data_IF_239868918511
#
_entry.id   IF_239868918511
#
_cell.length_a   1.000
_cell.length_b   1.000
_cell.length_c   1.000
_cell.angle_alpha   90.00
_cell.angle_beta   90.00
_cell.angle_gamma   90.00
#
_symmetry.space_group_name_H-M   'P 1'
#
loop_
_entity.id
_entity.type
_entity.pdbx_description
1 polymer ?
#
# COMPACT_ATOMS: atom_id res chain seq x y z
N UNK A 1 2.01 33.21 -41.91
CA UNK A 1 2.71 32.34 -42.37
C UNK A 1 3.18 31.50 -42.94
N UNK A 2 3.56 31.36 -44.74
CA UNK A 2 3.18 30.21 -45.26
C UNK A 2 4.26 29.28 -44.89
N UNK A 3 5.68 29.24 -44.57
CA UNK A 3 5.64 28.05 -43.27
C UNK A 3 6.68 28.58 -42.33
N UNK A 4 5.72 27.66 -41.31
CA UNK A 4 6.05 27.99 -39.84
C UNK A 4 7.35 27.40 -39.41
N UNK A 5 8.24 25.74 -39.98
CA UNK A 5 9.60 26.16 -39.87
C UNK A 5 10.65 26.78 -40.15
N UNK A 6 10.72 27.43 -40.97
CA UNK A 6 11.45 28.65 -41.61
C UNK A 6 11.30 29.53 -40.95
N UNK A 7 10.40 30.17 -39.78
CA UNK A 7 10.04 31.17 -39.35
C UNK A 7 10.80 31.20 -37.99
N UNK A 8 10.53 29.56 -37.55
CA UNK A 8 11.33 29.09 -36.51
C UNK A 8 12.93 29.20 -36.40
N UNK A 9 13.17 28.77 -37.65
CA UNK A 9 14.71 28.99 -37.93
C UNK A 9 14.94 30.16 -38.09
N UNK A 10 14.31 31.03 -38.18
CA UNK A 10 14.91 32.57 -38.45
C UNK A 10 15.35 33.12 -37.27
N UNK A 11 13.84 32.92 -36.40
CA UNK A 11 13.61 33.48 -34.70
C UNK A 11 14.83 32.65 -34.22
N UNK A 12 15.52 31.44 -34.34
CA UNK A 12 16.36 31.08 -33.49
C UNK A 12 17.62 31.65 -33.84
N UNK A 13 17.96 31.75 -35.40
CA UNK A 13 18.82 32.72 -35.59
C UNK A 13 19.42 34.10 -35.23
N UNK A 14 18.28 34.31 -35.29
CA UNK A 14 18.28 35.98 -34.79
C UNK A 14 18.49 36.27 -33.33
N UNK A 15 18.32 35.46 -32.30
CA UNK A 15 18.53 35.14 -31.10
C UNK A 15 20.06 34.22 -30.76
N UNK A 16 20.69 33.78 -31.71
CA UNK A 16 21.52 33.21 -31.76
C UNK A 16 21.76 32.12 -30.87
N UNK A 17 20.55 31.68 -30.40
CA UNK A 17 20.48 30.08 -30.04
C UNK A 17 20.88 28.71 -30.75
N UNK A 18 21.52 27.98 -29.79
CA UNK A 18 22.48 26.93 -30.29
C UNK A 18 21.32 25.68 -30.11
N UNK A 19 21.57 24.68 -30.20
CA UNK A 19 20.80 23.23 -30.22
C UNK A 19 21.14 22.90 -28.70
N UNK A 20 22.64 23.56 -28.02
CA UNK A 20 22.65 23.10 -26.87
C UNK A 20 21.81 23.81 -25.48
N UNK A 21 21.83 24.96 -26.30
CA UNK A 21 20.78 25.74 -25.45
C UNK A 21 19.85 25.86 -25.05
N UNK A 22 18.60 25.25 -26.07
CA UNK A 22 17.14 24.59 -26.17
C UNK A 22 17.35 23.33 -25.57
N UNK A 23 18.65 22.43 -25.75
CA UNK A 23 18.62 21.21 -24.85
C UNK A 23 18.49 21.65 -23.43
N UNK A 24 19.45 22.54 -23.09
CA UNK A 24 19.42 22.78 -21.74
C UNK A 24 18.35 23.29 -20.82
N UNK A 25 17.29 24.20 -21.78
CA UNK A 25 16.00 25.12 -21.46
C UNK A 25 15.03 24.06 -21.66
N UNK A 26 14.33 23.44 -22.72
CA UNK A 26 13.47 22.69 -22.73
C UNK A 26 13.54 21.36 -23.08
N UNK A 27 14.95 20.68 -22.59
CA UNK A 27 15.36 18.93 -22.78
C UNK A 27 14.67 18.44 -23.89
N UNK A 28 14.49 19.25 -25.16
CA UNK A 28 13.77 18.84 -26.29
C UNK A 28 15.42 18.66 -27.41
N UNK A 29 15.64 17.23 -27.49
CA UNK A 29 16.63 16.39 -28.59
C UNK A 29 16.69 18.04 -29.78
N UNK A 30 17.89 17.70 -30.35
CA UNK A 30 18.37 18.38 -31.62
C UNK A 30 17.63 18.24 -32.77
N UNK A 31 17.42 16.43 -33.47
CA UNK A 31 16.59 15.99 -33.80
C UNK A 31 14.69 15.92 -33.92
N UNK A 32 14.64 16.43 -33.17
CA UNK A 32 12.92 17.05 -32.59
C UNK A 32 13.16 18.63 -33.09
N UNK A 33 13.91 19.59 -32.27
CA UNK A 33 13.96 20.65 -33.32
C UNK A 33 14.37 20.88 -34.73
N UNK A 34 15.10 20.07 -35.23
CA UNK A 34 15.05 20.32 -36.63
C UNK A 34 13.91 19.46 -37.50
N UNK A 35 13.24 18.61 -36.88
CA UNK A 35 11.82 18.24 -37.68
C UNK A 35 10.95 19.52 -37.48
N UNK A 36 11.04 20.15 -36.55
CA UNK A 36 10.00 21.28 -36.81
C UNK A 36 10.73 22.86 -37.40
N UNK A 37 11.89 23.06 -37.29
CA UNK A 37 12.46 24.04 -38.01
C UNK A 37 12.22 23.54 -40.09
N UNK A 38 12.28 22.49 -40.23
CA UNK A 38 11.72 21.47 -41.22
C UNK A 38 10.44 21.33 -41.84
N UNK A 39 9.41 21.90 -40.74
CA UNK A 39 7.96 21.12 -40.81
C UNK A 39 7.74 19.79 -41.28
N UNK A 40 8.44 19.03 -40.53
CA UNK A 40 7.95 17.70 -40.30
C UNK A 40 7.57 17.01 -39.21
N UNK A 41 6.74 17.74 -38.82
CA UNK A 41 5.97 17.92 -37.41
C UNK A 41 5.09 16.00 -37.37
N UNK A 42 4.94 15.29 -38.78
CA UNK A 42 4.61 13.94 -38.48
C UNK A 42 5.70 13.15 -37.46
N UNK A 43 7.11 13.49 -38.09
CA UNK A 43 8.34 12.93 -37.29
C UNK A 43 8.06 12.90 -35.65
N UNK A 44 7.03 14.11 -35.32
CA UNK A 44 7.59 14.33 -33.95
C UNK A 44 6.47 13.48 -32.87
N UNK A 45 5.67 12.29 -33.41
CA UNK A 45 4.57 11.96 -33.05
C UNK A 45 3.56 12.22 -32.88
N UNK A 46 2.65 11.72 -32.07
CA UNK A 46 1.08 12.41 -31.85
C UNK A 46 0.70 13.34 -31.73
N UNK A 47 -0.58 14.51 -32.38
CA UNK A 47 -1.13 15.26 -32.76
C UNK A 47 -0.37 16.23 -30.83
N UNK A 48 -1.37 15.41 -29.82
CA UNK A 48 -0.72 16.12 -28.36
C UNK A 48 0.91 16.34 -27.72
N UNK A 49 1.88 15.80 -28.41
CA UNK A 49 2.96 15.86 -28.51
C UNK A 49 3.56 16.76 -29.26
N UNK A 50 3.28 16.70 -30.42
CA UNK A 50 3.50 17.70 -31.48
C UNK A 50 3.22 19.01 -31.37
N UNK A 51 2.33 19.28 -30.78
CA UNK A 51 1.39 20.45 -30.05
C UNK A 51 2.24 21.06 -28.94
N UNK A 52 2.70 20.18 -27.97
CA UNK A 52 3.37 20.63 -26.28
C UNK A 52 4.81 21.01 -27.30
N UNK A 53 5.48 20.34 -28.12
CA UNK A 53 6.84 20.72 -28.38
C UNK A 53 6.52 22.55 -29.45
N UNK A 54 6.03 22.38 -30.19
CA UNK A 54 5.68 23.45 -31.50
C UNK A 54 5.28 24.51 -29.64
N UNK A 55 4.65 24.34 -29.23
CA UNK A 55 4.22 25.44 -28.11
C UNK A 55 5.36 25.45 -27.15
N UNK A 56 6.03 24.92 -26.40
CA UNK A 56 7.21 25.33 -25.54
C UNK A 56 8.18 25.71 -26.86
N UNK A 57 8.47 25.49 -27.44
CA UNK A 57 9.88 26.04 -28.48
C UNK A 57 9.03 27.34 -29.13
N UNK A 58 8.07 27.71 -29.26
CA UNK A 58 7.33 28.84 -29.82
C UNK A 58 7.20 30.07 -28.74
N UNK A 59 7.09 29.37 -27.49
CA UNK A 59 7.82 29.95 -26.43
C UNK A 59 9.04 30.77 -25.45
N UNK A 60 9.82 29.61 -25.68
CA UNK A 60 10.89 29.72 -26.16
C UNK A 60 12.01 30.73 -26.42
N UNK A 61 11.52 30.93 -27.92
CA UNK A 61 11.03 32.12 -29.09
C UNK A 61 10.54 32.89 -28.96
N UNK A 62 10.13 33.25 -27.56
CA UNK A 62 8.99 34.74 -27.69
C UNK A 62 8.34 34.84 -28.54
N UNK A 63 7.67 34.24 -29.70
CA UNK A 63 7.24 34.08 -30.75
C UNK A 63 5.76 34.50 -30.52
N UNK A 64 4.53 35.23 -31.29
CA UNK A 64 3.95 35.24 -31.14
C UNK A 64 2.95 33.95 -30.96
N UNK A 65 2.46 33.33 -30.34
CA UNK A 65 2.14 31.88 -29.68
C UNK A 65 0.90 31.86 -30.29
N UNK A 66 -0.18 32.66 -30.22
CA UNK A 66 -1.63 32.72 -30.81
C UNK A 66 -1.32 32.15 -32.25
N UNK A 67 -0.91 32.75 -33.00
CA UNK A 67 -0.38 32.81 -34.54
C UNK A 67 0.25 31.57 -34.71
N UNK A 68 1.25 31.52 -33.75
CA UNK A 68 2.15 30.27 -34.13
C UNK A 68 1.29 28.84 -33.97
N UNK A 69 -0.15 28.53 -32.90
CA UNK A 69 -0.89 28.02 -32.82
C UNK A 69 -1.78 27.89 -33.58
N UNK A 70 -2.31 28.60 -34.32
CA UNK A 70 -3.36 28.93 -35.67
C UNK A 70 -2.79 28.64 -36.97
N UNK A 71 -1.28 28.45 -37.11
CA UNK A 71 -0.92 28.07 -38.16
C UNK A 71 -0.45 26.91 -37.97
N UNK A 72 0.09 26.46 -36.83
CA UNK A 72 0.40 24.98 -36.61
C UNK A 72 -1.27 23.40 -36.76
N UNK A 73 -2.21 24.23 -36.06
CA UNK A 73 -3.57 23.96 -36.47
C UNK A 73 -4.00 23.20 -37.72
N UNK A 74 -3.45 23.98 -38.89
CA UNK A 74 -4.08 24.13 -39.95
C UNK A 74 -2.87 23.32 -40.46
N UNK A 75 -1.38 22.64 -40.38
CA UNK A 75 -0.67 22.27 -40.48
C UNK A 75 -0.67 20.87 -40.23
N UNK A 76 -1.12 20.58 -38.64
CA UNK A 76 -1.20 18.74 -38.63
C UNK A 76 -3.13 19.32 -37.84
N UNK A 77 -3.91 19.01 -38.20
CA UNK A 77 -5.09 19.02 -38.05
C UNK A 77 -5.55 18.15 -36.47
N UNK A 78 -6.31 18.94 -35.96
CA UNK A 78 -6.70 17.63 -34.32
C UNK A 78 -7.09 16.18 -34.73
N UNK A 79 -7.92 16.26 -36.07
CA UNK A 79 -8.40 14.62 -36.57
C UNK A 79 -6.99 13.93 -36.71
N UNK A 80 -5.63 13.74 -36.74
CA UNK A 80 -4.98 13.21 -37.01
C UNK A 80 -4.41 12.29 -35.63
N UNK A 81 -5.68 12.56 -34.48
CA UNK A 81 -5.37 11.27 -33.20
C UNK A 81 -5.51 10.32 -33.83
N UNK A 82 -4.25 9.45 -33.80
CA UNK A 82 -5.01 7.92 -33.76
C UNK A 82 -6.16 7.79 -32.45
N UNK A 83 -7.21 7.56 -32.89
CA UNK A 83 -8.19 6.46 -32.15
C UNK A 83 -7.47 6.44 -31.27
N UNK A 84 -7.80 6.24 -29.76
CA UNK A 84 -7.04 6.33 -28.33
C UNK A 84 -7.97 5.02 -28.30
N UNK A 85 -7.13 3.77 -28.54
CA UNK A 85 -8.03 2.57 -28.48
C UNK A 85 -7.23 1.98 -27.17
N UNK A 86 -7.37 2.29 -25.87
CA UNK A 86 -6.91 1.40 -24.60
C UNK A 86 -6.33 0.46 -24.76
N UNK A 87 -5.22 -0.29 -24.29
CA UNK A 87 -4.18 -1.32 -24.66
C UNK A 87 -4.73 -2.32 -23.79
N UNK A 88 -5.22 -1.75 -22.53
CA UNK A 88 -6.26 -2.64 -21.61
C UNK A 88 -7.76 -1.94 -21.34
N UNK A 89 -8.61 -2.87 -21.66
CA UNK A 89 -10.11 -2.32 -21.20
C UNK A 89 -10.18 -2.13 -19.53
N UNK A 90 -10.01 -0.72 -19.18
CA UNK A 90 -10.09 -0.36 -18.05
C UNK A 90 -11.68 -1.33 -17.52
N UNK A 91 -11.25 -2.45 -16.53
CA UNK A 91 -12.65 -3.11 -16.64
C UNK A 91 -12.97 -2.16 -15.60
N UNK A 92 -13.83 -1.97 -15.31
CA UNK A 92 -14.81 -0.75 -14.39
C UNK A 92 -15.10 -2.23 -13.30
N UNK A 93 -14.42 -1.45 -11.78
CA UNK A 93 -14.74 -2.38 -10.90
C UNK A 93 -16.43 -2.54 -10.46
N UNK A 94 -16.51 -4.01 -10.87
CA UNK A 94 -18.01 -3.99 -10.89
C UNK A 94 -18.18 -4.37 -9.42
N UNK A 95 -19.18 -3.80 -8.56
CA UNK A 95 -19.16 -3.52 -7.04
C UNK A 95 -19.99 -4.71 -6.60
N UNK A 96 -19.45 -6.20 -6.70
CA UNK A 96 -19.67 -6.97 -6.30
C UNK A 96 -20.06 -7.40 -4.27
N UNK A 97 -21.19 -6.68 -4.47
CA UNK A 97 -22.18 -6.89 -3.02
C UNK A 97 -22.17 -8.58 -2.93
N UNK A 98 -21.17 -8.51 -2.02
CA UNK A 98 -20.91 -10.27 -1.68
C UNK A 98 -21.93 -11.18 -0.64
N UNK A 99 -22.42 -11.93 -0.81
CA UNK A 99 -23.83 -12.60 -0.58
C UNK A 99 -23.11 -12.55 0.88
N UNK A 100 -22.16 -12.52 1.44
CA UNK A 100 -22.56 -12.55 2.76
C UNK A 100 -22.95 -11.15 3.27
N UNK A 101 -23.16 -10.05 2.61
CA UNK A 101 -23.54 -8.47 2.96
C UNK A 101 -25.45 -8.36 2.66
N UNK A 102 -25.36 -9.48 2.31
CA UNK A 102 -27.03 -10.06 1.18
C UNK A 102 -27.35 -10.10 2.89
N UNK A 103 -26.89 -11.91 3.37
CA UNK A 103 -27.26 -12.14 3.93
C UNK A 103 -27.36 -11.51 5.95
N UNK A 104 -26.43 -10.28 5.94
CA UNK A 104 -26.39 -9.99 7.20
C UNK A 104 -27.52 -8.88 7.42
N UNK A 105 -27.67 -8.29 6.07
CA UNK A 105 -29.34 -7.27 5.29
C UNK A 105 -30.56 -8.33 5.78
N UNK A 106 -30.47 -9.26 5.32
CA UNK A 106 -31.96 -10.45 5.75
C UNK A 106 -31.52 -10.43 7.30
N UNK A 107 -30.92 -11.32 7.87
CA UNK A 107 -31.12 -11.02 9.24
C UNK A 107 -31.40 -9.83 10.11
N UNK A 108 -30.50 -8.59 9.93
CA UNK A 108 -31.14 -7.49 10.65
C UNK A 108 -32.53 -7.56 10.31
N UNK A 109 -32.78 -7.40 9.20
CA UNK A 109 -34.42 -7.08 8.78
C UNK A 109 -35.30 -8.07 9.88
N UNK A 110 -35.03 -9.04 9.84
CA UNK A 110 -35.94 -10.42 10.71
C UNK A 110 -35.45 -9.98 11.80
N UNK A 111 -34.36 -9.17 12.37
CA UNK A 111 -34.41 -9.13 13.75
C UNK A 111 -34.90 -7.59 13.92
N UNK A 112 -35.02 -6.63 13.30
CA UNK A 112 -36.29 -5.46 13.74
C UNK A 112 -37.56 -6.17 13.35
N UNK A 113 -38.20 -6.97 12.57
CA UNK A 113 -39.36 -7.53 12.85
C UNK A 113 -39.63 -7.98 13.42
N UNK A 114 -38.94 -9.18 14.44
CA UNK A 114 -39.28 -9.43 15.50
C UNK A 114 -39.23 -8.99 17.16
N UNK A 115 -38.16 -8.01 16.12
CA UNK A 115 -37.98 -6.79 17.81
C UNK A 115 -39.39 -5.87 17.53
N UNK A 116 -39.88 -5.69 16.15
CA UNK A 116 -41.15 -4.54 16.85
C UNK A 116 -42.05 -5.05 16.80
N UNK A 117 -42.51 -6.61 16.47
CA UNK A 117 -43.70 -7.17 17.05
C UNK A 117 -43.63 -7.88 19.05
N UNK A 118 -42.76 -8.13 19.31
CA UNK A 118 -42.28 -8.24 20.48
C UNK A 118 -42.22 -7.07 21.59
N UNK A 119 -41.99 -5.79 20.75
CA UNK A 119 -42.26 -4.60 21.46
C UNK A 119 -43.84 -4.20 21.66
N UNK A 120 -44.23 -4.22 19.96
CA UNK A 120 -45.70 -4.23 19.99
C UNK A 120 -46.79 -5.01 21.15
N UNK A 121 -46.25 -6.16 21.17
CA UNK A 121 -47.14 -7.42 22.44
C UNK A 121 -46.93 -7.05 23.63
N UNK A 122 -45.67 -6.81 23.85
CA UNK A 122 -45.27 -5.97 25.15
C UNK A 122 -45.66 -4.70 25.71
N UNK A 123 -46.08 -3.38 24.73
CA UNK A 123 -47.12 -2.59 25.43
C UNK A 123 -48.57 -3.01 25.35
N UNK A 124 -49.15 -4.10 24.63
CA UNK A 124 -50.50 -4.55 24.12
C UNK A 124 -50.44 -5.63 25.90
N UNK A 125 -49.24 -5.89 26.50
CA UNK A 125 -49.70 -6.36 28.02
C UNK A 125 -49.82 -8.29 27.75
N UNK A 126 -49.47 -8.36 26.80
CA UNK A 126 -50.09 -9.90 26.36
C UNK A 126 -48.71 -10.91 26.52
N UNK A 127 -47.53 -10.39 26.63
CA UNK A 127 -46.75 -11.28 27.06
C UNK A 127 -46.36 -10.19 29.10
N UNK A 128 -46.80 -11.27 29.81
CA UNK A 128 -46.08 -11.27 30.94
C UNK A 128 -44.89 -11.63 31.02
N UNK A 129 -43.76 -11.26 31.54
CA UNK A 129 -42.31 -11.55 31.52
C UNK A 129 -41.76 -12.46 32.67
N UNK A 130 -42.12 -13.48 31.99
CA UNK A 130 -41.71 -14.84 33.73
C UNK A 130 -40.09 -13.99 34.50
N UNK A 131 -40.59 -14.48 36.11
CA UNK A 131 -40.15 -13.79 36.79
C UNK A 131 -38.46 -14.48 37.33
N UNK A 132 -37.62 -14.52 35.99
CA UNK A 132 -36.14 -15.46 36.34
C UNK A 132 -35.36 -14.21 36.89
N UNK A 133 -35.40 -12.78 37.28
CA UNK A 133 -34.98 -11.69 38.08
C UNK A 133 -35.61 -11.60 39.06
N UNK A 134 -36.56 -12.12 39.37
CA UNK A 134 -37.52 -11.44 40.97
C UNK A 134 -36.52 -12.21 41.87
N UNK A 135 -35.22 -11.36 42.39
CA UNK A 135 -34.64 -11.72 43.68
C UNK A 135 -35.28 -12.15 44.54
N UNK A 136 -35.32 -13.95 44.79
CA UNK A 136 -35.88 -14.63 45.88
C UNK A 136 -35.30 -13.68 46.73
N UNK A 137 -35.71 -13.24 48.19
CA UNK A 137 -35.12 -12.38 49.33
C UNK A 137 -34.65 -13.86 49.89
N UNK A 138 -33.45 -14.20 50.08
CA UNK A 138 -32.74 -15.41 50.81
C UNK A 138 -33.95 -15.65 52.03
N UNK A 139 -34.13 -16.48 51.86
CA UNK A 139 -34.83 -17.46 53.24
C UNK A 139 -33.19 -17.61 54.08
N UNK A 140 -33.54 -17.45 55.44
CA UNK A 140 -32.33 -17.00 56.40
C UNK A 140 -32.58 -18.54 56.96
N UNK A 141 -32.50 -19.38 56.53
CA UNK A 141 -31.55 -20.35 57.04
C UNK A 141 -30.28 -20.49 57.07
N UNK A 142 -29.09 -19.79 58.12
CA UNK A 142 -28.49 -19.88 58.56
C UNK A 142 -27.22 -21.50 57.66
N UNK A 143 -26.49 -21.63 56.99
CA UNK A 143 -25.94 -22.75 56.29
C UNK A 143 -24.41 -21.99 57.11
N UNK A 144 -23.97 -22.67 58.23
CA UNK A 144 -22.93 -22.15 58.86
C UNK A 144 -21.71 -22.58 57.83
N UNK A 145 -21.35 -22.11 57.26
CA UNK A 145 -20.00 -21.98 56.12
C UNK A 145 -18.81 -21.97 57.31
N UNK A 146 -18.71 -22.83 57.73
CA UNK A 146 -17.20 -23.40 58.02
C UNK A 146 -16.33 -23.12 57.56
N UNK A 147 -15.43 -21.94 57.58
CA UNK A 147 -14.46 -21.41 56.73
C UNK A 147 -13.18 -23.06 56.97
N UNK A 148 -13.36 -23.47 55.75
CA UNK A 148 -12.26 -24.50 55.56
C UNK A 148 -11.08 -23.51 54.98
N UNK A 149 -10.03 -23.39 55.68
CA UNK A 149 -8.64 -22.99 55.50
C UNK A 149 -8.02 -23.87 54.37
N UNK A 150 -7.83 -23.32 53.27
CA UNK A 150 -6.74 -24.67 52.14
C UNK A 150 -5.19 -23.80 52.63
N UNK A 151 -5.12 -24.29 53.49
CA UNK A 151 -3.50 -24.69 54.15
C UNK A 151 -2.48 -25.30 52.61
N UNK A 152 -2.00 -24.08 51.86
CA UNK A 152 -1.51 -23.88 50.61
C UNK A 152 -0.27 -25.07 50.97
N UNK A 153 -0.56 -26.63 50.73
CA UNK A 153 1.00 -27.20 50.45
C UNK A 153 1.89 -27.35 49.53
N UNK A 154 2.62 -27.05 49.65
CA UNK A 154 3.80 -26.88 48.55
C UNK A 154 4.07 -27.90 47.63
N UNK A 155 3.53 -27.58 46.16
CA UNK A 155 3.44 -28.89 45.11
C UNK A 155 4.28 -29.95 45.34
N UNK A 156 3.87 -30.83 45.36
CA UNK A 156 4.64 -31.98 45.16
C UNK A 156 5.55 -32.12 44.24
N UNK A 157 5.46 -31.50 42.77
CA UNK A 157 6.30 -31.61 41.94
C UNK A 157 7.21 -30.44 41.52
N UNK A 158 6.75 -29.46 42.54
CA UNK A 158 7.98 -28.58 42.61
C UNK A 158 9.15 -29.08 43.64
N UNK A 159 9.18 -30.03 44.76
CA UNK A 159 9.70 -30.39 45.69
C UNK A 159 10.68 -31.35 45.17
N UNK A 160 10.14 -32.50 43.82
CA UNK A 160 10.56 -33.48 42.94
C UNK A 160 11.85 -32.75 42.33
N UNK A 161 11.43 -31.86 41.99
CA UNK A 161 12.31 -30.97 40.81
C UNK A 161 13.59 -30.07 41.38
N UNK A 162 13.14 -29.74 42.68
CA UNK A 162 14.48 -29.01 42.83
C UNK A 162 15.41 -30.53 43.81
N UNK A 163 14.77 -31.54 44.29
CA UNK A 163 15.38 -32.69 44.72
C UNK A 163 16.50 -32.84 43.34
N UNK A 164 15.90 -33.13 42.06
CA UNK A 164 16.70 -33.41 40.91
C UNK A 164 17.79 -32.69 40.75
N UNK A 165 17.63 -31.26 40.91
CA UNK A 165 18.98 -30.18 40.55
C UNK A 165 19.52 -30.39 41.38
N UNK A 166 19.44 -30.85 42.73
CA UNK A 166 20.39 -30.52 44.43
C UNK A 166 21.45 -31.87 44.07
N UNK A 167 20.66 -33.51 43.46
CA UNK A 167 21.73 -34.30 43.11
C UNK A 167 22.28 -34.62 41.71
N UNK A 168 22.58 -33.16 41.24
CA UNK A 168 23.28 -33.74 40.08
C UNK A 168 24.72 -32.93 40.97
N UNK A 169 25.76 -33.30 40.85
CA UNK A 169 26.99 -33.33 41.00
C UNK A 169 27.87 -32.40 40.48
N UNK A 170 28.37 -30.80 41.21
CA UNK A 170 28.96 -30.34 40.41
C UNK A 170 30.71 -30.51 40.68
N UNK A 171 30.44 -31.40 40.19
CA UNK A 171 32.01 -31.98 39.93
C UNK A 171 33.12 -32.53 38.65
N UNK A 172 33.18 -32.02 37.55
CA UNK A 172 34.40 -31.63 37.01
C UNK A 172 34.01 -30.47 35.72
N UNK A 173 34.87 -29.58 36.02
CA UNK A 173 35.40 -28.98 34.58
C UNK A 173 36.18 -29.49 33.84
N UNK A 174 35.60 -29.36 32.42
CA UNK A 174 36.46 -29.67 31.47
C UNK A 174 37.15 -30.80 30.83
N UNK A 175 36.38 -30.99 29.41
CA UNK A 175 37.30 -31.20 28.05
C UNK A 175 36.66 -30.47 27.26
N UNK A 176 36.85 -29.61 26.32
CA UNK A 176 36.35 -29.20 25.17
C UNK A 176 37.37 -30.20 24.07
N UNK A 177 36.63 -30.94 23.28
CA UNK A 177 37.29 -31.39 22.36
C UNK A 177 37.87 -30.29 21.55
N UNK A 178 39.20 -30.49 21.20
CA UNK A 178 39.85 -30.14 20.31
C UNK A 178 39.29 -30.18 18.57
N UNK A 179 39.24 -28.94 18.18
CA UNK A 179 38.88 -29.25 16.44
C UNK A 179 38.74 -30.31 15.87
N UNK A 180 37.99 -30.87 15.28
CA UNK A 180 37.29 -31.53 14.39
C UNK A 180 36.62 -30.61 13.32
N UNK A 181 37.05 -30.12 12.44
CA UNK A 181 36.57 -29.13 11.00
C UNK A 181 35.37 -29.55 10.45
N UNK A 182 34.63 -30.07 11.32
CA UNK A 182 33.08 -30.35 10.79
C UNK A 182 32.25 -29.27 10.33
N UNK A 183 32.37 -28.18 8.88
CA UNK A 183 31.31 -27.10 8.82
C UNK A 183 29.72 -27.67 9.60
N UNK A 184 29.56 -26.48 10.19
CA UNK A 184 28.03 -27.09 10.80
C UNK A 184 27.71 -26.11 9.35
N UNK A 185 26.56 -26.62 9.06
CA UNK A 185 26.09 -26.52 7.85
C UNK A 185 25.19 -24.94 8.22
N UNK A 186 25.58 -24.04 7.25
CA UNK A 186 25.10 -23.05 8.07
C UNK A 186 23.26 -22.57 8.42
N UNK A 187 23.71 -22.10 9.41
CA UNK A 187 22.13 -21.87 9.55
C UNK A 187 21.47 -20.50 8.75
N UNK A 188 20.07 -20.37 8.65
CA UNK A 188 19.61 -19.46 7.25
C UNK A 188 20.01 -17.44 8.38
N UNK A 189 19.74 -18.19 9.54
CA UNK A 189 19.59 -17.26 10.37
C UNK A 189 21.12 -16.14 10.40
N UNK A 190 21.98 -17.01 10.50
CA UNK A 190 23.55 -16.80 10.45
C UNK A 190 23.84 -15.50 8.95
N UNK A 191 22.95 -15.51 7.78
CA UNK A 191 23.22 -14.86 7.23
C UNK A 191 22.63 -13.12 7.29
N UNK A 192 21.68 -13.35 8.58
CA UNK A 192 21.41 -11.84 8.42
C UNK A 192 22.27 -10.77 8.81
N UNK A 193 23.31 -11.48 9.42
CA UNK A 193 24.27 -10.28 9.76
C UNK A 193 25.29 -9.50 8.74
N UNK A 194 25.47 -10.54 8.13
CA UNK A 194 25.82 -10.17 6.26
C UNK A 194 25.11 -9.02 5.67
N UNK A 195 23.81 -9.42 5.54
CA UNK A 195 22.98 -8.32 4.86
C UNK A 195 22.47 -6.76 5.82
N UNK A 196 22.64 -6.51 7.37
CA UNK A 196 21.96 -5.88 7.95
C UNK A 196 23.37 -4.85 8.68
N UNK A 197 24.25 -5.48 8.11
CA UNK A 197 25.91 -5.03 8.51
C UNK A 197 26.03 -5.01 10.16
N UNK A 198 27.18 -4.57 10.64
CA UNK A 198 27.13 -4.55 11.97
C UNK A 198 26.36 -4.76 12.88
N UNK A 199 25.53 -5.29 13.66
CA UNK A 199 24.75 -4.83 14.75
C UNK A 199 25.65 -4.50 16.37
N UNK A 200 25.47 -3.20 17.07
CA UNK A 200 26.17 -2.73 17.56
C UNK A 200 25.78 -4.02 19.22
N UNK A 201 24.55 -4.91 18.94
CA UNK A 201 24.08 -5.99 19.84
C UNK A 201 25.45 -7.36 19.45
N UNK A 202 26.17 -7.45 18.12
CA UNK A 202 26.47 -8.83 17.90
C UNK A 202 27.69 -8.75 18.58
N UNK A 203 28.18 -9.25 19.19
CA UNK A 203 29.18 -9.82 20.22
C UNK A 203 30.34 -10.96 19.21
N UNK A 204 31.26 -10.60 18.60
CA UNK A 204 32.22 -11.71 17.76
C UNK A 204 32.57 -13.12 18.51
N UNK A 205 32.14 -13.93 18.27
CA UNK A 205 32.24 -15.46 18.72
C UNK A 205 34.26 -15.72 18.33
N UNK A 206 34.72 -15.72 18.82
CA UNK A 206 36.37 -15.54 18.59
C UNK A 206 36.33 -17.68 18.73
#
# INVERSE_FOLDING_TARGET
MENLGKYFLELRLQREYSYQDIWNELRIPENQIKAIEENRFAELGPYGVAKTLVYNYARFLEADVDAVMYTFSSLMPESAKPEFQPAIPVKEKKIMLSTNFMWLIGILLIIIILGSILWYAYNQNWLKMPDFFASKKPDSTAVIIKEEKEETKPDTLRQRLRAISESIPQTNSVSSPKSETKTVPPDTTDYIGNILGDSPVNVPIH
#
